data_IF_022059009873
#
_entry.id   IF_022059009873
#
_cell.length_a   1.000
_cell.length_b   1.000
_cell.length_c   1.000
_cell.angle_alpha   90.00
_cell.angle_beta   90.00
_cell.angle_gamma   90.00
#
_symmetry.space_group_name_H-M   'P 1'
#
loop_
_entity.id
_entity.type
_entity.pdbx_description
1 polymer ?
#
# COMPACT_ATOMS: atom_id res chain seq x y z
N UNK A 1 -16.99 -1.62 12.94
CA UNK A 1 -15.65 -2.46 12.24
C UNK A 1 -14.72 -2.34 13.31
N UNK A 2 -13.83 -1.51 13.98
CA UNK A 2 -13.06 -1.10 14.40
C UNK A 2 -13.43 -2.24 15.62
N UNK A 3 -14.95 -1.67 16.65
CA UNK A 3 -15.30 -2.75 17.54
C UNK A 3 -15.28 -4.56 17.17
N UNK A 4 -15.56 -4.50 15.99
CA UNK A 4 -15.53 -6.13 15.99
C UNK A 4 -14.74 -6.72 15.40
N UNK A 5 -13.48 -6.05 14.91
CA UNK A 5 -12.00 -6.56 14.83
C UNK A 5 -11.15 -6.67 16.09
N UNK A 6 -11.18 -5.53 16.93
CA UNK A 6 -10.32 -5.72 18.23
C UNK A 6 -11.20 -6.70 19.31
N UNK A 7 -12.79 -7.08 19.00
CA UNK A 7 -13.03 -7.79 19.45
C UNK A 7 -12.24 -9.45 19.76
N UNK A 8 -12.41 -10.27 20.94
CA UNK A 8 -11.83 -11.85 20.59
C UNK A 8 -12.80 -12.27 19.11
N UNK A 9 -11.62 -13.11 18.70
CA UNK A 9 -12.18 -13.52 17.59
C UNK A 9 -13.02 -13.34 16.11
N UNK A 10 -12.68 -11.42 16.34
CA UNK A 10 -13.25 -10.90 15.55
C UNK A 10 -14.83 -11.10 15.41
N UNK A 11 -15.64 -11.38 16.63
CA UNK A 11 -16.85 -11.64 17.13
C UNK A 11 -17.13 -10.89 18.09
N UNK A 12 -18.45 -9.95 17.72
CA UNK A 12 -19.67 -9.12 18.31
C UNK A 12 -20.77 -10.19 18.37
N UNK A 13 -21.07 -10.24 19.75
CA UNK A 13 -22.63 -10.52 20.29
C UNK A 13 -23.63 -9.25 20.81
N UNK A 14 -24.90 -9.09 19.91
CA UNK A 14 -25.86 -7.73 21.00
C UNK A 14 -26.78 -8.62 20.74
N UNK A 15 -27.67 -8.76 21.73
CA UNK A 15 -29.46 -8.71 22.44
C UNK A 15 -30.14 -7.62 21.52
N UNK A 16 -31.00 -8.19 20.63
CA UNK A 16 -31.67 -7.70 20.08
C UNK A 16 -32.84 -6.76 21.38
N UNK A 17 -33.09 -5.44 21.02
CA UNK A 17 -34.09 -4.98 21.52
C UNK A 17 -35.11 -4.42 21.40
N UNK A 18 -36.22 -4.07 21.88
CA UNK A 18 -37.73 -3.84 20.57
C UNK A 18 -38.91 -3.72 21.55
N UNK A 19 -38.99 -4.83 22.70
CA UNK A 19 -40.56 -4.90 23.13
C UNK A 19 -39.77 -5.08 24.69
N UNK A 20 -40.30 -4.26 25.57
CA UNK A 20 -39.92 -4.07 26.88
C UNK A 20 -40.61 -5.57 27.71
N UNK A 21 -39.40 -5.82 28.67
CA UNK A 21 -39.93 -7.27 29.27
C UNK A 21 -40.02 -8.33 28.53
N UNK A 22 -38.99 -8.70 27.16
CA UNK A 22 -39.03 -10.29 26.35
C UNK A 22 -37.62 -9.80 25.59
N UNK A 23 -37.37 -11.15 25.85
CA UNK A 23 -35.40 -11.35 25.09
C UNK A 23 -36.36 -11.53 23.63
N UNK A 24 -35.61 -10.77 22.60
CA UNK A 24 -36.05 -10.91 21.24
C UNK A 24 -34.88 -11.71 20.71
N UNK A 25 -33.93 -12.33 21.00
CA UNK A 25 -33.01 -13.24 20.72
C UNK A 25 -31.69 -12.34 20.65
N UNK A 26 -31.00 -13.04 19.87
CA UNK A 26 -29.50 -11.98 19.79
C UNK A 26 -28.72 -12.05 18.49
N UNK A 27 -28.37 -11.14 17.94
CA UNK A 27 -27.43 -10.70 17.10
C UNK A 27 -26.11 -11.24 17.11
N UNK A 28 -25.15 -11.87 16.34
CA UNK A 28 -24.21 -12.43 15.91
C UNK A 28 -23.15 -11.85 14.69
N UNK A 29 -22.48 -10.78 14.87
CA UNK A 29 -21.15 -10.44 13.98
C UNK A 29 -20.13 -10.57 14.42
N UNK A 30 -19.40 -11.39 12.56
CA UNK A 30 -18.48 -11.44 12.48
C UNK A 30 -17.44 -11.21 11.72
N UNK A 31 -16.45 -10.94 11.46
CA UNK A 31 -15.61 -10.11 10.45
C UNK A 31 -14.54 -10.84 10.09
N UNK A 32 -14.28 -11.29 8.95
CA UNK A 32 -12.94 -12.42 7.87
C UNK A 32 -12.37 -10.99 7.29
N UNK A 33 -11.18 -11.15 7.26
CA UNK A 33 -10.47 -10.25 6.33
C UNK A 33 -10.55 -10.78 4.62
N UNK A 34 -10.71 -10.55 3.50
CA UNK A 34 -10.40 -11.26 2.62
C UNK A 34 -8.97 -11.61 2.27
N UNK A 35 -8.39 -13.23 1.86
CA UNK A 35 -7.49 -13.69 2.18
C UNK A 35 -6.40 -13.54 1.08
N UNK A 36 -6.94 -12.05 -0.31
CA UNK A 36 -6.30 -12.26 -1.26
C UNK A 36 -5.41 -11.09 -1.31
N UNK A 37 -5.05 -10.75 -0.72
CA UNK A 37 -4.27 -9.70 -0.46
C UNK A 37 -2.90 -9.53 1.03
N UNK A 38 -2.37 -10.64 0.87
CA UNK A 38 -1.12 -11.01 1.87
C UNK A 38 -0.09 -11.29 1.45
N UNK A 39 0.09 -11.51 0.06
CA UNK A 39 1.06 -12.14 -0.58
C UNK A 39 1.97 -10.85 -1.33
N UNK A 40 3.04 -11.16 -0.82
CA UNK A 40 4.25 -9.91 -1.27
C UNK A 40 5.20 -10.59 -1.88
N UNK A 41 5.22 -10.23 -3.37
CA UNK A 41 6.05 -11.30 -4.44
C UNK A 41 7.59 -10.65 -4.62
N UNK A 42 8.67 -10.71 -4.01
CA UNK A 42 9.62 -10.24 -4.11
C UNK A 42 10.67 -11.08 -5.17
N UNK A 43 11.34 -10.21 -6.38
CA UNK A 43 11.80 -10.54 -7.50
C UNK A 43 13.03 -9.35 -7.69
N UNK A 44 13.46 -10.14 -9.16
CA UNK A 44 14.90 -10.46 -9.29
C UNK A 44 14.86 -10.14 -10.56
N UNK A 45 15.27 -8.85 -11.24
CA UNK A 45 15.40 -9.00 -12.89
C UNK A 45 16.26 -8.41 -13.35
N UNK A 46 17.28 -9.25 -14.67
CA UNK A 46 18.26 -8.16 -15.65
C UNK A 46 17.39 -8.07 -16.74
N UNK A 47 18.43 -7.16 -17.54
CA UNK A 47 18.15 -7.35 -19.12
C UNK A 47 19.54 -7.37 -20.00
N UNK A 48 19.39 -7.92 -20.98
CA UNK A 48 20.53 -7.94 -21.85
C UNK A 48 20.39 -7.91 -23.13
N UNK A 49 21.54 -6.94 -23.89
CA UNK A 49 21.31 -6.45 -24.85
C UNK A 49 20.31 -4.94 -25.64
N UNK A 50 19.87 -3.98 -24.53
CA UNK A 50 18.88 -3.25 -24.30
C UNK A 50 19.42 -2.64 -25.52
N UNK A 51 18.78 -1.61 -26.36
CA UNK A 51 18.98 -0.65 -27.63
C UNK A 51 19.53 0.63 -26.25
N UNK A 52 20.83 1.06 -27.27
CA UNK A 52 21.18 2.11 -26.81
C UNK A 52 20.59 3.22 -27.36
N UNK A 53 19.73 4.51 -26.03
CA UNK A 53 19.23 5.59 -26.76
C UNK A 53 19.93 6.77 -26.36
N UNK A 54 21.07 7.24 -25.22
CA UNK A 54 21.44 8.03 -24.90
C UNK A 54 22.70 8.44 -26.71
N UNK A 55 23.23 9.81 -26.72
CA UNK A 55 24.03 10.03 -27.66
C UNK A 55 25.38 10.08 -27.18
N UNK A 56 25.79 10.04 -26.14
CA UNK A 56 27.16 9.83 -25.39
C UNK A 56 26.90 8.94 -24.08
N UNK A 57 27.45 7.75 -24.39
CA UNK A 57 27.35 7.05 -23.61
C UNK A 57 26.12 5.29 -23.86
N UNK A 58 26.23 4.66 -22.64
CA UNK A 58 24.78 3.71 -22.92
C UNK A 58 23.79 4.53 -22.20
N UNK A 59 22.73 3.44 -22.95
CA UNK A 59 21.51 4.00 -21.93
C UNK A 59 21.64 3.71 -20.52
N UNK A 60 20.61 4.37 -19.33
CA UNK A 60 20.51 4.30 -17.89
C UNK A 60 19.01 3.46 -17.90
N UNK A 61 19.03 2.33 -17.89
CA UNK A 61 17.95 1.86 -18.31
C UNK A 61 16.34 1.70 -16.99
N UNK A 62 15.56 1.50 -16.83
CA UNK A 62 14.77 1.43 -15.43
C UNK A 62 13.36 0.66 -16.01
N UNK A 63 12.77 -0.18 -15.50
CA UNK A 63 11.56 -0.67 -15.22
C UNK A 63 10.31 -0.37 -14.67
N UNK A 64 8.75 -0.02 -15.65
CA UNK A 64 7.46 0.16 -15.33
C UNK A 64 6.62 -0.86 -15.48
N UNK A 65 5.99 -1.25 -14.00
CA UNK A 65 5.22 -2.20 -14.22
C UNK A 65 3.99 -2.00 -14.24
N UNK A 66 2.93 -2.60 -15.11
CA UNK A 66 1.48 -2.31 -14.66
C UNK A 66 0.77 -3.06 -14.95
N UNK A 67 -0.25 -3.62 -14.22
CA UNK A 67 -1.65 -4.20 -14.33
C UNK A 67 -2.76 -3.76 -15.42
N UNK A 68 -3.37 -4.35 -16.06
CA UNK A 68 -4.60 -4.14 -16.45
C UNK A 68 -5.44 -4.11 -15.95
N UNK A 69 -6.61 -3.05 -16.18
CA UNK A 69 -8.19 -3.16 -15.39
C UNK A 69 -8.84 -3.28 -15.99
N UNK A 70 -10.53 -3.81 -15.75
CA UNK A 70 -11.08 -3.91 -16.20
C UNK A 70 -11.78 -3.31 -17.42
N UNK A 71 -11.81 -2.26 -17.47
CA UNK A 71 -11.89 -1.45 -18.77
C UNK A 71 -10.66 -0.98 -20.02
N UNK A 72 -9.93 -1.87 -19.82
CA UNK A 72 -8.52 -1.75 -20.53
C UNK A 72 -7.79 -1.00 -20.52
N UNK A 73 -8.01 -0.42 -19.34
CA UNK A 73 -6.75 1.08 -19.10
C UNK A 73 -5.47 0.00 -17.91
N UNK A 74 -4.15 1.08 -17.68
CA UNK A 74 -3.08 0.35 -17.24
C UNK A 74 -3.14 0.54 -15.75
N UNK A 75 -2.40 0.50 -14.71
CA UNK A 75 -2.11 1.06 -13.42
C UNK A 75 -1.19 1.08 -13.39
N UNK A 76 0.17 1.69 -12.84
CA UNK A 76 1.29 1.63 -12.46
C UNK A 76 1.46 0.93 -11.15
N UNK A 77 2.21 0.04 -11.19
CA UNK A 77 1.92 -1.31 -9.86
C UNK A 77 3.64 -0.79 -9.25
N UNK A 78 4.43 -0.69 -9.72
CA UNK A 78 6.09 -0.34 -9.58
C UNK A 78 6.92 0.03 -10.50
N UNK A 79 8.05 0.96 -9.92
CA UNK A 79 8.90 1.83 -10.88
C UNK A 79 10.42 1.41 -10.20
N UNK A 80 11.38 0.47 -10.84
CA UNK A 80 12.39 0.40 -10.69
C UNK A 80 13.39 1.41 -10.49
N UNK A 81 14.98 1.24 -9.58
CA UNK A 81 15.82 2.45 -10.00
C UNK A 81 16.02 2.45 -10.83
N UNK A 82 16.86 3.35 -11.65
CA UNK A 82 17.89 3.08 -12.72
C UNK A 82 19.18 3.18 -12.55
N UNK A 83 19.77 1.89 -13.50
CA UNK A 83 20.80 1.82 -13.56
C UNK A 83 21.24 2.30 -14.26
N UNK A 84 22.86 2.98 -14.58
CA UNK A 84 23.26 3.92 -14.99
C UNK A 84 24.62 3.43 -16.31
N UNK A 85 24.55 3.91 -17.57
CA UNK A 85 25.36 3.81 -18.24
C UNK A 85 25.91 2.08 -19.23
N UNK A 86 24.33 1.20 -18.76
CA UNK A 86 24.35 -0.09 -19.25
C UNK A 86 23.44 -0.65 -20.54
N UNK A 87 23.95 -1.75 -20.94
CA UNK A 87 22.69 -2.29 -21.81
C UNK A 87 22.33 -3.62 -21.15
N UNK A 88 22.85 -3.97 -20.25
CA UNK A 88 22.84 -5.26 -19.55
C UNK A 88 22.85 -5.15 -18.03
N UNK A 89 21.22 -4.43 -17.79
CA UNK A 89 20.79 -3.90 -16.12
C UNK A 89 20.90 -5.11 -15.36
N UNK A 90 21.25 -5.29 -14.09
CA UNK A 90 21.07 -5.95 -12.72
C UNK A 90 20.53 -5.14 -12.01
N UNK A 91 19.00 -5.26 -11.76
CA UNK A 91 18.04 -4.58 -10.81
C UNK A 91 18.64 -4.88 -9.47
N UNK A 92 18.18 -4.19 -8.50
CA UNK A 92 17.77 -4.61 -7.06
C UNK A 92 16.59 -5.51 -6.96
N UNK A 93 16.86 -6.37 -6.04
CA UNK A 93 15.60 -7.07 -5.63
C UNK A 93 14.91 -6.59 -5.40
N UNK A 94 12.94 -6.40 -5.34
CA UNK A 94 12.18 -5.56 -5.11
C UNK A 94 10.97 -6.10 -4.95
N UNK A 95 10.20 -5.58 -4.29
CA UNK A 95 8.74 -6.33 -3.62
C UNK A 95 7.48 -5.55 -4.16
N UNK A 96 6.66 -6.56 -4.88
CA UNK A 96 5.42 -5.74 -5.09
C UNK A 96 4.12 -6.68 -4.87
N UNK A 97 3.16 -5.94 -4.16
CA UNK A 97 2.46 -7.18 -3.16
C UNK A 97 1.46 -7.90 -4.82
N UNK A 98 1.11 -8.89 -4.23
CA UNK A 98 0.34 -10.04 -5.20
C UNK A 98 -0.86 -8.93 -6.01
N UNK A 99 -1.18 -8.64 -5.00
CA UNK A 99 -2.89 -7.54 -5.29
C UNK A 99 -2.95 -6.45 -6.47
N UNK A 100 -1.65 -5.48 -6.36
CA UNK A 100 -1.11 -4.82 -7.20
C UNK A 100 -0.91 -5.18 -8.22
N UNK A 101 -0.38 -6.64 -8.47
CA UNK A 101 0.26 -7.15 -9.63
C UNK A 101 -1.32 -7.51 -10.24
N UNK A 102 -2.07 -8.63 -9.89
CA UNK A 102 -3.19 -9.06 -10.14
C UNK A 102 -4.35 -9.17 -10.04
N UNK A 103 -4.60 -8.55 -8.56
CA UNK A 103 -5.57 -7.70 -8.19
C UNK A 103 -6.76 -9.03 -7.66
N UNK A 104 -6.42 -10.17 -7.77
CA UNK A 104 -6.79 -11.87 -7.34
C UNK A 104 -7.22 -12.69 -8.78
N UNK A 105 -6.48 -11.69 -9.33
CA UNK A 105 -6.75 -12.91 -11.20
C UNK A 105 -5.50 -13.00 -11.76
N UNK A 106 -4.77 -14.02 -11.11
CA UNK A 106 -3.86 -14.78 -11.42
C UNK A 106 -2.96 -14.69 -12.41
N UNK A 107 -4.24 -14.92 -13.69
CA UNK A 107 -3.97 -14.53 -15.33
C UNK A 107 -4.25 -12.71 -15.96
N UNK A 108 -4.03 -12.27 -14.80
CA UNK A 108 -3.97 -11.10 -15.31
C UNK A 108 -2.85 -10.13 -15.90
N UNK A 109 -3.02 -9.58 -17.47
CA UNK A 109 -2.01 -9.27 -17.50
C UNK A 109 -1.07 -8.05 -16.78
N UNK A 110 -0.07 -8.08 -17.01
CA UNK A 110 1.33 -7.39 -16.56
C UNK A 110 2.02 -7.30 -17.77
N UNK A 111 2.15 -5.62 -17.81
CA UNK A 111 3.12 -5.04 -18.79
C UNK A 111 4.01 -4.34 -18.07
N UNK A 112 5.23 -4.91 -18.57
CA UNK A 112 6.36 -4.13 -18.63
C UNK A 112 7.12 -3.50 -19.44
N UNK A 113 6.97 -2.10 -19.09
CA UNK A 113 7.90 -1.37 -20.14
C UNK A 113 9.11 -0.45 -19.50
N UNK A 114 10.31 -0.56 -20.24
CA UNK A 114 11.84 -0.19 -20.71
C UNK A 114 11.87 1.10 -20.82
N UNK A 115 12.25 1.99 -20.04
CA UNK A 115 12.80 2.98 -20.42
C UNK A 115 14.18 2.99 -20.28
N UNK A 116 14.58 4.64 -20.97
CA UNK A 116 15.94 4.90 -20.92
C UNK A 116 15.96 6.69 -19.95
N UNK A 117 16.62 6.78 -19.06
CA UNK A 117 16.28 7.58 -18.29
C UNK A 117 17.11 8.84 -18.84
N UNK A 118 15.99 10.20 -19.61
CA UNK A 118 16.98 11.19 -19.76
C UNK A 118 16.35 12.23 -18.59
N UNK A 119 17.46 12.99 -17.96
CA UNK A 119 17.74 14.55 -17.17
C UNK A 119 16.58 15.23 -17.36
N UNK A 120 15.96 15.42 -18.21
CA UNK A 120 14.85 16.59 -18.84
C UNK A 120 13.60 15.69 -18.32
N UNK A 121 13.47 14.34 -17.79
CA UNK A 121 11.95 13.73 -18.16
C UNK A 121 11.51 13.08 -19.04
N UNK A 122 12.13 13.58 -20.51
CA UNK A 122 11.47 13.18 -21.27
C UNK A 122 11.84 11.77 -21.90
N UNK A 123 12.10 10.69 -21.04
CA UNK A 123 12.56 9.24 -20.89
C UNK A 123 12.08 8.70 -22.57
N UNK A 124 13.16 7.87 -22.75
CA UNK A 124 13.33 7.33 -23.71
C UNK A 124 12.43 6.14 -23.87
N UNK A 125 11.61 5.97 -24.70
CA UNK A 125 11.15 4.22 -24.15
C UNK A 125 11.83 3.07 -25.46
N UNK A 126 12.47 2.46 -24.54
CA UNK A 126 13.18 0.90 -25.23
C UNK A 126 12.39 -0.11 -25.47
N UNK A 127 11.23 0.05 -25.23
CA UNK A 127 10.23 -1.34 -25.40
C UNK A 127 9.42 -1.99 -24.23
N UNK A 128 8.44 -2.54 -24.68
CA UNK A 128 7.52 -3.50 -23.63
C UNK A 128 7.54 -5.07 -23.67
N UNK A 129 7.18 -5.31 -22.76
CA UNK A 129 6.58 -6.89 -23.02
C UNK A 129 5.49 -7.35 -21.86
N UNK A 130 4.66 -8.12 -22.35
CA UNK A 130 3.71 -9.05 -21.61
C UNK A 130 3.59 -10.29 -20.63
N UNK A 131 3.40 -10.02 -19.12
CA UNK A 131 3.29 -11.49 -18.55
C UNK A 131 2.41 -11.36 -17.66
N UNK A 132 2.27 -12.43 -16.51
CA UNK A 132 1.18 -12.28 -15.58
C UNK A 132 1.69 -12.83 -14.31
N UNK A 133 1.10 -13.05 -13.22
CA UNK A 133 1.48 -13.59 -12.02
C UNK A 133 1.85 -15.01 -11.83
N UNK A 134 0.84 -15.62 -12.93
CA UNK A 134 0.90 -16.82 -12.95
C UNK A 134 2.43 -17.30 -13.67
N UNK A 135 2.59 -16.70 -15.01
CA UNK A 135 4.29 -16.79 -15.35
C UNK A 135 5.18 -16.68 -14.46
N UNK A 136 5.16 -15.53 -13.97
CA UNK A 136 6.40 -15.13 -12.93
C UNK A 136 6.12 -15.99 -11.61
N UNK A 137 5.28 -16.67 -11.32
CA UNK A 137 5.32 -17.52 -10.16
C UNK A 137 5.83 -18.93 -10.58
N UNK A 138 5.99 -18.80 -12.13
CA UNK A 138 7.29 -20.00 -12.09
C UNK A 138 8.10 -19.88 -11.79
N UNK A 139 9.31 -18.88 -11.23
CA UNK A 139 10.04 -18.41 -10.77
C UNK A 139 11.15 -18.73 -12.47
N UNK A 140 12.48 -18.95 -11.74
CA UNK A 140 13.88 -18.89 -12.70
C UNK A 140 13.44 -20.01 -13.60
N UNK A 141 13.24 -19.79 -14.95
CA UNK A 141 13.58 -20.78 -15.77
C UNK A 141 13.52 -19.72 -17.29
N UNK A 142 13.49 -20.87 -18.63
CA UNK A 142 13.56 -20.40 -19.71
C UNK A 142 12.34 -19.81 -20.30
N UNK A 143 11.44 -20.06 -19.56
CA UNK A 143 10.03 -19.27 -20.07
C UNK A 143 9.88 -17.95 -19.32
N UNK A 144 10.83 -17.54 -18.33
CA UNK A 144 11.02 -16.31 -17.61
C UNK A 144 12.03 -14.99 -18.28
N UNK A 145 12.22 -15.73 -19.58
CA UNK A 145 13.02 -14.71 -20.40
C UNK A 145 11.98 -13.83 -21.56
N UNK A 146 11.60 -12.87 -21.73
CA UNK A 146 10.97 -11.99 -22.33
C UNK A 146 11.78 -11.21 -23.58
N UNK A 147 11.19 -11.24 -24.87
CA UNK A 147 11.79 -10.42 -25.64
C UNK A 147 11.56 -8.91 -25.37
N UNK A 148 12.30 -7.65 -25.29
CA UNK A 148 11.43 -6.64 -25.51
C UNK A 148 11.14 -6.02 -26.73
N UNK A 149 10.03 -5.79 -26.76
CA UNK A 149 9.43 -5.22 -28.39
C UNK A 149 9.01 -3.59 -28.17
N UNK A 150 9.20 -2.90 -29.39
CA UNK A 150 8.93 -1.76 -29.44
C UNK A 150 8.41 -1.40 -31.12
N UNK A 151 7.03 -1.14 -30.63
CA UNK A 151 6.01 -1.12 -31.24
C UNK A 151 5.88 -0.15 -32.97
N UNK A 152 6.92 1.09 -32.23
CA UNK A 152 7.41 2.09 -33.44
C UNK A 152 8.52 1.16 -34.02
N UNK A 153 9.34 0.65 -33.64
CA UNK A 153 10.35 -0.30 -34.69
C UNK A 153 10.03 -1.09 -35.27
N UNK A 154 8.63 -2.51 -34.67
CA UNK A 154 8.48 -2.98 -35.69
C UNK A 154 7.92 -2.42 -36.11
N UNK A 155 7.20 -1.41 -36.74
CA UNK A 155 6.44 -1.07 -37.71
C UNK A 155 7.51 -0.46 -38.89
N UNK A 156 8.27 0.52 -38.79
CA UNK A 156 9.18 0.57 -39.07
C UNK A 156 10.74 -0.16 -39.93
N UNK A 157 10.79 -0.97 -39.42
CA UNK A 157 12.11 -1.64 -39.86
C UNK A 157 11.93 -3.14 -39.87
N UNK A 158 11.68 -3.32 -41.19
CA UNK A 158 11.85 -4.90 -41.53
C UNK A 158 12.60 -6.00 -41.26
N UNK A 159 13.75 -6.04 -40.64
CA UNK A 159 14.68 -7.01 -39.57
C UNK A 159 14.75 -6.85 -38.60
N UNK A 160 13.72 -6.05 -37.55
CA UNK A 160 13.65 -5.45 -36.35
C UNK A 160 13.34 -7.26 -35.43
N UNK A 161 14.39 -7.55 -34.57
CA UNK A 161 14.08 -8.99 -33.63
C UNK A 161 13.06 -8.35 -32.65
N UNK A 162 14.15 -7.64 -31.80
CA UNK A 162 13.71 -7.10 -30.62
C UNK A 162 14.50 -6.07 -29.98
N UNK A 163 14.74 -5.47 -29.04
CA UNK A 163 15.14 -4.29 -28.08
C UNK A 163 15.79 -4.87 -27.10
N UNK A 164 16.57 -6.02 -27.10
CA UNK A 164 16.95 -6.59 -25.71
C UNK A 164 16.04 -7.83 -25.26
N UNK A 165 16.24 -8.22 -24.44
CA UNK A 165 15.74 -9.09 -23.20
C UNK A 165 15.77 -9.05 -22.21
N UNK A 166 14.52 -9.08 -21.58
CA UNK A 166 14.83 -9.01 -19.27
C UNK A 166 14.32 -10.38 -19.42
N UNK A 167 15.17 -11.00 -18.22
CA UNK A 167 15.39 -11.91 -17.34
C UNK A 167 15.08 -12.09 -15.89
N UNK A 168 14.17 -12.65 -15.75
CA UNK A 168 13.82 -13.25 -14.05
C UNK A 168 14.55 -14.18 -13.41
N UNK A 169 15.32 -13.48 -12.33
CA UNK A 169 16.83 -13.77 -11.86
C UNK A 169 15.91 -15.13 -10.71
N UNK A 170 15.16 -13.88 -9.80
CA UNK A 170 14.74 -14.39 -9.02
C UNK A 170 12.92 -13.83 -8.88
N UNK A 171 11.87 -15.21 -8.28
CA UNK A 171 10.51 -14.64 -7.59
C UNK A 171 10.63 -15.09 -6.48
N UNK A 172 9.92 -14.94 -5.06
CA UNK A 172 9.95 -15.64 -3.58
C UNK A 172 8.28 -14.54 -3.58
N UNK A 173 7.72 -15.79 -3.07
CA UNK A 173 6.58 -14.89 -2.70
C UNK A 173 6.28 -15.33 -0.61
N UNK A 174 5.79 -14.44 -0.27
CA UNK A 174 6.03 -14.51 1.21
C UNK A 174 4.63 -14.00 1.76
N UNK A 175 3.90 -14.07 2.64
CA UNK A 175 2.46 -13.62 3.23
C UNK A 175 3.34 -12.52 4.34
N UNK A 176 2.50 -11.51 4.26
CA UNK A 176 2.73 -10.04 5.08
C UNK A 176 1.87 -10.29 6.30
N UNK A 177 2.22 -9.79 7.04
CA UNK A 177 1.19 -9.89 8.19
C UNK A 177 0.40 -8.69 8.19
N UNK A 178 -0.78 -8.59 8.11
CA UNK A 178 -1.98 -7.49 8.21
C UNK A 178 -2.20 -6.84 9.39
N UNK A 179 -2.57 -5.82 9.40
CA UNK A 179 -2.93 -5.09 10.50
C UNK A 179 -3.72 -5.95 11.48
N UNK A 180 -4.65 -6.13 10.74
CA UNK A 180 -5.66 -7.46 11.28
C UNK A 180 -5.41 -8.29 12.03
N UNK A 181 -4.30 -9.19 11.65
CA UNK A 181 -3.12 -10.37 12.05
C UNK A 181 -2.41 -9.87 13.28
N UNK A 182 -2.21 -8.70 13.46
CA UNK A 182 -1.55 -8.13 14.54
C UNK A 182 -2.33 -7.95 15.69
N UNK A 183 -3.69 -7.43 15.69
CA UNK A 183 -4.92 -7.25 16.72
C UNK A 183 -5.53 -8.70 17.05
N UNK A 184 -5.91 -9.54 15.85
CA UNK A 184 -6.18 -11.03 16.12
C UNK A 184 -5.01 -11.64 17.05
N UNK A 185 -3.77 -11.28 16.94
CA UNK A 185 -2.56 -11.84 17.40
C UNK A 185 -2.28 -11.49 18.74
N UNK A 186 -3.47 -10.40 19.42
CA UNK A 186 -3.25 -9.99 20.80
C UNK A 186 -2.93 -8.65 21.20
N UNK A 187 -2.19 -7.93 19.68
CA UNK A 187 -1.48 -5.98 19.95
C UNK A 187 -2.43 -5.44 19.91
N UNK A 188 -2.18 -4.40 20.90
CA UNK A 188 -3.53 -3.78 21.21
C UNK A 188 -2.97 -1.94 20.75
N UNK A 189 -3.46 -1.20 21.01
CA UNK A 189 -3.24 0.51 20.83
C UNK A 189 -3.51 1.14 22.24
N UNK A 190 -2.38 1.12 22.17
CA UNK A 190 -2.62 2.39 23.64
C UNK A 190 -2.34 3.92 23.22
N UNK A 191 -3.74 4.32 23.89
CA UNK A 191 -3.92 5.64 23.50
C UNK A 191 -3.64 6.63 24.38
N UNK A 192 -2.56 7.92 24.14
CA UNK A 192 -2.29 8.30 25.73
C UNK A 192 -2.08 9.70 24.95
N UNK A 193 -2.85 10.65 26.20
CA UNK A 193 -2.97 12.21 25.26
C UNK A 193 -2.56 13.35 25.93
N UNK A 194 -1.83 14.18 25.81
CA UNK A 194 -1.05 15.29 26.74
C UNK A 194 -1.67 16.62 25.57
N UNK A 195 -2.11 17.38 27.15
CA UNK A 195 -3.17 18.82 26.59
C UNK A 195 -1.83 20.11 27.36
N UNK A 196 -1.57 20.73 26.22
CA UNK A 196 -1.45 21.95 26.26
C UNK A 196 -2.50 23.00 27.34
N UNK A 197 -2.14 23.18 28.42
CA UNK A 197 -2.57 24.70 29.34
C UNK A 197 -1.36 25.81 29.48
N UNK A 198 -0.86 25.88 28.65
CA UNK A 198 -0.40 27.21 28.74
C UNK A 198 -0.91 28.05 28.41
N UNK A 199 -0.37 29.61 28.79
CA UNK A 199 -1.37 31.00 28.89
C UNK A 199 -2.06 31.48 27.42
N UNK A 200 -1.17 30.60 26.29
CA UNK A 200 -1.21 31.09 25.31
C UNK A 200 -2.97 30.92 24.40
N UNK A 201 -3.38 29.58 25.61
CA UNK A 201 -4.33 29.31 25.14
C UNK A 201 -5.69 30.15 25.23
N UNK A 202 -5.47 30.96 26.43
CA UNK A 202 -6.43 32.05 26.78
C UNK A 202 -7.17 31.35 28.25
N UNK A 203 -7.73 32.62 28.89
CA UNK A 203 -8.53 32.22 29.78
C UNK A 203 -9.82 30.90 29.79
N UNK A 204 -9.70 29.93 29.96
CA UNK A 204 -11.07 29.40 30.05
C UNK A 204 -12.74 29.58 30.36
N UNK A 205 -12.52 30.44 30.97
CA UNK A 205 -13.78 31.07 31.29
C UNK A 205 -14.38 32.23 30.26
N UNK A 206 -13.18 32.63 29.03
CA UNK A 206 -13.61 33.43 28.22
C UNK A 206 -14.15 32.55 26.89
N UNK A 207 -14.88 33.49 26.19
CA UNK A 207 -15.18 32.36 24.71
C UNK A 207 -14.30 32.70 23.64
N UNK A 208 -13.22 33.65 23.92
CA UNK A 208 -12.31 33.12 23.14
C UNK A 208 -11.52 32.58 23.04
N UNK A 209 -11.08 31.91 24.25
CA UNK A 209 -10.54 30.90 24.63
C UNK A 209 -10.49 29.76 23.61
N UNK A 210 -9.10 29.08 23.15
CA UNK A 210 -9.16 27.78 23.29
C UNK A 210 -9.53 26.18 23.72
N UNK A 211 -9.95 26.75 25.31
CA UNK A 211 -10.13 25.53 26.13
C UNK A 211 -11.52 26.20 26.61
N UNK A 212 -12.25 27.18 25.90
CA UNK A 212 -13.47 27.43 26.07
C UNK A 212 -14.87 26.24 26.52
N UNK A 213 -15.12 26.06 27.50
CA UNK A 213 -16.23 25.22 27.54
C UNK A 213 -17.58 25.64 26.76
N UNK A 214 -17.94 25.74 25.83
CA UNK A 214 -19.15 25.78 25.18
C UNK A 214 -20.45 24.65 25.17
N UNK A 215 -21.49 25.64 26.20
CA UNK A 215 -22.42 24.06 26.11
C UNK A 215 -23.04 23.50 24.88
N UNK A 216 -22.80 24.09 23.74
CA UNK A 216 -23.54 23.04 22.62
C UNK A 216 -22.48 23.18 21.28
N UNK A 217 -21.08 23.82 21.81
CA UNK A 217 -20.30 23.25 20.59
C UNK A 217 -18.85 22.74 21.35
N UNK A 218 -18.39 21.44 21.17
CA UNK A 218 -16.80 21.36 21.55
C UNK A 218 -15.53 22.51 21.21
N UNK A 219 -14.83 22.52 21.59
CA UNK A 219 -13.47 23.15 21.60
C UNK A 219 -12.48 22.16 20.76
N UNK A 220 -11.39 23.22 20.05
CA UNK A 220 -10.89 22.29 19.70
C UNK A 220 -10.08 20.94 19.91
N UNK A 221 -9.38 21.55 21.38
CA UNK A 221 -8.98 20.07 22.11
C UNK A 221 -9.80 18.43 22.20
N UNK A 222 -11.40 19.39 22.63
CA UNK A 222 -12.14 18.12 22.32
C UNK A 222 -12.85 17.48 21.33
N UNK A 223 -12.62 18.36 20.06
CA UNK A 223 -12.76 17.91 18.88
C UNK A 223 -11.96 16.60 18.44
N UNK A 224 -10.56 16.76 18.63
CA UNK A 224 -9.30 16.26 18.08
C UNK A 224 -9.79 14.92 18.91
N UNK A 225 -9.33 14.80 20.68
CA UNK A 225 -9.79 14.05 21.65
C UNK A 225 -10.72 13.01 21.20
N UNK A 226 -12.25 13.55 20.65
CA UNK A 226 -13.19 13.02 20.66
C UNK A 226 -12.61 12.15 18.92
N UNK A 227 -12.38 12.60 17.95
CA UNK A 227 -12.24 12.09 16.58
C UNK A 227 -11.26 11.24 16.86
N UNK A 228 -10.18 10.71 17.59
CA UNK A 228 -8.79 10.34 17.98
C UNK A 228 -9.88 8.88 18.59
N UNK A 229 -9.68 9.37 19.45
CA UNK A 229 -10.45 8.46 20.64
C UNK A 229 -11.72 7.29 20.66
N UNK A 230 -12.15 7.75 19.77
CA UNK A 230 -13.88 7.23 18.89
C UNK A 230 -13.40 6.36 18.37
N UNK A 231 -11.84 6.29 17.39
CA UNK A 231 -10.92 5.16 16.52
C UNK A 231 -10.40 4.10 17.69
N UNK A 232 -9.63 4.73 18.45
CA UNK A 232 -8.64 3.61 19.09
C UNK A 232 -8.95 3.46 20.15
N UNK A 233 -10.21 3.71 20.96
CA UNK A 233 -10.56 3.06 22.11
C UNK A 233 -11.05 1.31 21.82
N UNK A 234 -11.48 1.28 20.66
CA UNK A 234 -11.65 -0.19 20.07
C UNK A 234 -10.90 -1.64 19.98
N UNK A 235 -9.24 -0.71 20.00
CA UNK A 235 -8.16 -1.59 19.83
C UNK A 235 -7.32 -1.37 21.27
N UNK A 236 -7.86 -0.94 22.37
CA UNK A 236 -7.60 -0.98 23.65
C UNK A 236 -8.31 -2.21 24.64
N UNK A 237 -8.07 -3.23 25.10
CA UNK A 237 -9.57 -3.77 26.14
C UNK A 237 -9.04 -3.20 27.21
N UNK A 238 -8.47 -2.94 28.10
CA UNK A 238 -8.85 -2.15 29.69
C UNK A 238 -9.13 -0.79 29.10
N UNK A 239 -9.13 0.00 28.45
CA UNK A 239 -9.58 1.29 28.04
C UNK A 239 -9.06 2.56 28.71
N UNK A 240 -8.07 2.37 29.44
CA UNK A 240 -7.09 3.29 30.27
C UNK A 240 -6.58 4.13 29.28
N UNK A 241 -6.85 4.89 29.16
CA UNK A 241 -5.84 6.07 28.56
C UNK A 241 -5.41 6.77 29.50
N UNK A 242 -3.77 7.42 29.38
CA UNK A 242 -3.74 8.37 30.21
C UNK A 242 -3.59 9.52 29.78
N UNK A 243 -3.88 10.63 30.57
CA UNK A 243 -4.14 11.33 30.13
C UNK A 243 -3.22 12.69 31.04
N UNK A 244 -2.08 13.64 30.46
CA UNK A 244 -1.72 14.27 30.69
C UNK A 244 -2.30 15.70 30.64
N UNK A 245 -1.32 16.63 31.00
CA UNK A 245 -1.35 18.20 30.66
C UNK A 245 0.09 18.75 31.19
N UNK A 246 0.43 19.61 30.06
CA UNK A 246 1.74 20.51 30.42
C UNK A 246 1.31 21.79 30.00
N UNK A 247 2.24 22.51 30.63
CA UNK A 247 2.38 24.19 30.65
C UNK A 247 1.40 24.98 31.55
N UNK A 248 1.06 24.47 32.19
CA UNK A 248 0.03 24.77 33.51
C UNK A 248 0.92 24.73 34.85
N UNK A 249 0.72 25.79 35.82
CA UNK A 249 1.09 25.83 37.19
C UNK A 249 0.16 25.20 38.05
N UNK A 250 1.03 24.07 38.62
CA UNK A 250 -0.01 22.99 39.28
C UNK A 250 -0.98 24.19 40.90
N UNK A 251 -2.31 24.12 41.08
CA UNK A 251 -2.45 24.52 42.68
C UNK A 251 -1.57 24.35 43.84
#
# INVERSE_FOLDING_TARGET
>A
LGEIIGSAASRVERSLTGVPGKKCGTLILSAEELSNCRDIATMQLCANKLDKKDFFGKSDPFLVFYRSNEDGTFTICHKTEVVKNTLNPVWQPFTIPVRALCNGDYDRTVKVDVYDWDRDGSHDFIGEYTTSYRELSRGQSQFNVYEVLNPKKRGKKKKYVNSGTVTLLSFKVESDFTFVDYIKGGTQLNFTVAIDFTASNGNPSQPTSLHYLNPYQMNAYAMALKAVGEIIQDYDSDKLFPALGFGAKIP
#
